data_IF_775742959139
#
_entry.id   IF_775742959139
#
_cell.length_a   1.000
_cell.length_b   1.000
_cell.length_c   1.000
_cell.angle_alpha   90.00
_cell.angle_beta   90.00
_cell.angle_gamma   90.00
#
_symmetry.space_group_name_H-M   'P 1'
#
loop_
_entity.id
_entity.type
_entity.pdbx_description
1 polymer ?
#
# COMPACT_ATOMS: atom_id res chain seq x y z
N UNK A 1 -10.36 0.92 22.47
CA UNK A 1 -11.69 0.43 22.37
C UNK A 1 -12.54 1.56 22.44
N UNK A 2 -13.78 1.73 22.14
CA UNK A 2 -14.59 2.87 22.81
C UNK A 2 -14.84 2.66 24.22
N UNK A 3 -15.48 3.94 24.61
CA UNK A 3 -14.95 4.13 26.30
C UNK A 3 -16.93 3.15 26.60
N UNK A 4 -17.50 2.80 25.67
CA UNK A 4 -18.76 1.86 26.56
C UNK A 4 -18.34 0.76 26.29
N UNK A 5 -17.48 0.00 26.10
CA UNK A 5 -17.04 -1.61 26.26
C UNK A 5 -16.12 -1.11 27.49
N UNK A 6 -16.53 -2.10 28.73
CA UNK A 6 -15.72 -1.87 29.75
C UNK A 6 -14.96 -3.17 29.93
N UNK A 7 -14.90 -4.04 29.24
CA UNK A 7 -14.17 -5.37 29.41
C UNK A 7 -13.12 -4.79 28.32
N UNK A 8 -11.66 -4.59 28.75
CA UNK A 8 -10.76 -4.28 27.57
C UNK A 8 -9.31 -5.01 27.74
N UNK A 9 -9.53 -6.33 28.20
CA UNK A 9 -8.46 -7.17 28.48
C UNK A 9 -8.17 -7.65 26.64
N UNK A 10 -6.94 -7.89 26.50
CA UNK A 10 -6.47 -8.47 25.51
C UNK A 10 -6.97 -9.93 25.56
N UNK A 11 -7.46 -10.61 24.04
CA UNK A 11 -8.15 -12.26 23.97
C UNK A 11 -7.57 -12.49 23.01
N UNK A 12 -6.88 -13.73 23.55
CA UNK A 12 -5.98 -14.67 22.38
C UNK A 12 -6.78 -14.52 21.08
N UNK A 13 -5.51 -14.24 20.10
CA UNK A 13 -5.85 -13.58 18.61
C UNK A 13 -5.82 -12.42 18.44
N UNK A 14 -6.27 -11.67 19.45
CA UNK A 14 -5.91 -9.78 19.06
C UNK A 14 -4.65 -9.41 17.97
N UNK A 15 -3.73 -10.06 18.35
CA UNK A 15 -2.24 -10.02 18.07
C UNK A 15 -2.59 -9.65 16.60
N UNK A 16 -3.14 -10.87 16.18
CA UNK A 16 -3.40 -10.02 14.33
C UNK A 16 -4.07 -8.88 13.78
N UNK A 17 -4.44 -8.27 14.47
CA UNK A 17 -5.31 -6.85 14.52
C UNK A 17 -4.35 -5.72 14.39
N UNK A 18 -2.85 -6.13 14.67
CA UNK A 18 -1.88 -5.19 14.77
C UNK A 18 -1.20 -4.31 13.41
N UNK A 19 -1.47 -2.99 13.22
CA UNK A 19 -1.13 -2.35 12.02
C UNK A 19 0.04 -1.81 12.17
N UNK A 20 0.63 -1.57 10.87
CA UNK A 20 1.97 -1.24 11.09
C UNK A 20 2.21 0.04 10.07
N UNK A 21 2.19 1.39 10.28
CA UNK A 21 1.90 2.59 9.35
C UNK A 21 3.33 2.98 9.05
N UNK A 22 4.29 3.44 8.05
CA UNK A 22 5.08 4.14 8.18
C UNK A 22 5.55 4.71 7.05
N UNK A 23 6.25 5.65 7.14
CA UNK A 23 6.37 6.58 5.29
C UNK A 23 7.01 5.50 4.56
N UNK A 24 6.21 5.87 3.01
CA UNK A 24 6.10 4.65 2.19
C UNK A 24 7.73 4.11 1.61
N UNK A 25 8.80 5.25 1.72
CA UNK A 25 10.32 4.90 1.52
C UNK A 25 10.68 4.25 2.78
N UNK A 26 10.41 4.68 3.94
CA UNK A 26 11.12 3.45 4.81
C UNK A 26 10.25 2.33 4.13
N UNK A 27 9.58 1.51 4.20
CA UNK A 27 9.01 0.27 3.92
C UNK A 27 9.75 -0.30 2.43
N UNK A 28 9.31 0.63 1.52
CA UNK A 28 9.89 -0.09 0.40
C UNK A 28 11.68 -0.09 0.81
N UNK A 29 12.57 0.57 1.29
CA UNK A 29 14.15 0.36 1.73
C UNK A 29 13.85 -1.04 2.64
N UNK A 30 13.10 -1.05 3.38
CA UNK A 30 12.97 -2.71 4.21
C UNK A 30 12.89 -3.33 3.31
N UNK A 31 11.85 -3.34 2.32
CA UNK A 31 11.31 -4.86 0.79
C UNK A 31 12.74 -4.50 0.63
N UNK A 32 13.40 -3.51 -0.08
CA UNK A 32 14.16 -3.75 -0.87
C UNK A 32 15.82 -4.25 -0.13
N UNK A 33 16.05 -4.23 0.95
CA UNK A 33 17.16 -4.83 1.92
C UNK A 33 16.42 -6.35 1.65
N UNK A 34 15.31 -6.53 2.33
CA UNK A 34 15.31 -7.98 2.16
C UNK A 34 15.59 -8.90 1.14
N UNK A 35 14.87 -7.82 -0.11
CA UNK A 35 15.01 -8.55 -1.21
C UNK A 35 16.71 -8.72 -1.50
N UNK A 36 17.91 -7.66 -1.28
CA UNK A 36 19.08 -7.93 -1.62
C UNK A 36 19.65 -8.50 -1.25
N UNK A 37 19.09 -9.12 0.12
CA UNK A 37 19.58 -10.70 0.97
C UNK A 37 19.45 -11.62 0.82
N UNK A 38 18.28 -11.75 -0.09
CA UNK A 38 17.08 -13.10 -0.50
C UNK A 38 18.20 -14.24 -1.63
N UNK A 39 19.12 -15.10 -1.10
CA UNK A 39 19.38 -16.14 -1.85
C UNK A 39 18.63 -16.72 -2.56
N UNK A 40 19.26 -16.70 -4.18
CA UNK A 40 18.71 -16.90 -5.66
C UNK A 40 17.61 -16.00 -5.98
N UNK A 41 17.88 -14.58 -5.43
CA UNK A 41 17.21 -13.58 -5.79
C UNK A 41 17.85 -12.84 -6.38
N UNK A 42 18.06 -12.08 -8.19
CA UNK A 42 18.71 -11.55 -8.87
C UNK A 42 18.30 -10.12 -8.93
N UNK A 43 18.34 -8.78 -7.98
CA UNK A 43 17.90 -7.45 -8.11
C UNK A 43 18.93 -6.74 -9.67
N UNK A 44 18.18 -6.91 -10.21
CA UNK A 44 18.90 -5.59 -10.93
C UNK A 44 18.36 -4.30 -11.38
N UNK A 45 19.68 -3.09 -10.29
CA UNK A 45 18.73 -1.73 -10.21
C UNK A 45 19.06 -0.85 -12.01
N UNK A 46 18.41 -0.20 -12.39
CA UNK A 46 18.96 0.64 -13.69
C UNK A 46 18.80 -0.29 -14.91
N UNK A 47 17.63 -1.01 -15.17
CA UNK A 47 17.75 -1.64 -16.11
C UNK A 47 16.34 -1.74 -16.24
N UNK A 48 15.91 -1.24 -17.19
CA UNK A 48 14.21 -0.69 -18.34
C UNK A 48 13.87 -1.92 -18.86
N UNK A 49 12.70 -2.55 -18.28
CA UNK A 49 11.96 -2.64 -19.33
C UNK A 49 11.05 -2.45 -20.31
N UNK A 50 11.35 -2.78 -21.86
CA UNK A 50 10.79 -1.94 -22.84
C UNK A 50 9.74 -2.81 -23.35
N UNK A 51 9.44 -3.95 -23.54
CA UNK A 51 8.60 -4.80 -23.85
C UNK A 51 8.60 -6.32 -23.30
N UNK A 52 8.03 -7.04 -24.12
CA UNK A 52 7.41 -8.52 -24.01
C UNK A 52 8.49 -9.25 -25.19
N UNK A 53 8.83 -10.11 -24.52
CA UNK A 53 9.14 -11.05 -25.54
C UNK A 53 8.08 -12.67 -26.23
N UNK A 54 7.66 -12.93 -26.53
CA UNK A 54 6.35 -13.63 -27.26
C UNK A 54 6.58 -14.40 -28.18
N UNK A 55 5.77 -15.82 -28.08
CA UNK A 55 5.95 -16.24 -29.36
C UNK A 55 4.43 -16.26 -29.46
N UNK A 56 4.13 -16.86 -30.40
CA UNK A 56 2.70 -16.98 -31.21
C UNK A 56 2.08 -19.07 -30.47
N UNK A 57 1.31 -18.96 -29.14
CA UNK A 57 0.78 -20.22 -29.54
C UNK A 57 -0.96 -20.15 -29.29
N UNK A 58 -1.49 -21.23 -29.96
CA UNK A 58 -3.50 -21.07 -30.50
C UNK A 58 -3.74 -19.71 -30.71
N UNK A 59 -4.76 -19.59 -30.30
CA UNK A 59 -5.41 -18.19 -30.34
C UNK A 59 -4.48 -16.68 -29.50
N UNK A 60 -3.79 -16.82 -28.93
CA UNK A 60 -2.65 -15.95 -27.72
C UNK A 60 -1.66 -16.23 -27.37
N UNK A 61 -0.99 -15.09 -27.73
CA UNK A 61 0.51 -15.29 -27.24
C UNK A 61 0.92 -15.54 -25.77
N UNK A 62 2.17 -16.31 -26.00
CA UNK A 62 2.89 -17.07 -24.96
C UNK A 62 4.10 -15.67 -24.48
N UNK A 63 3.95 -15.17 -23.59
CA UNK A 63 5.21 -14.59 -23.14
C UNK A 63 5.85 -15.78 -22.46
N UNK A 64 7.50 -14.96 -23.12
CA UNK A 64 8.17 -16.30 -22.72
C UNK A 64 9.61 -15.32 -22.18
N UNK A 65 9.32 -14.07 -21.64
CA UNK A 65 10.53 -13.26 -21.25
C UNK A 65 10.20 -11.46 -21.85
N UNK A 66 11.51 -10.70 -21.32
CA UNK A 66 11.25 -9.12 -21.47
C UNK A 66 12.44 -8.61 -22.50
N UNK A 67 12.06 -7.87 -23.42
CA UNK A 67 13.04 -7.39 -23.67
C UNK A 67 13.68 -5.95 -22.45
N UNK A 68 14.65 -6.00 -22.55
CA UNK A 68 15.51 -4.22 -22.49
C UNK A 68 15.81 -3.07 -23.27
N UNK A 69 16.02 -1.89 -22.79
CA UNK A 69 16.35 -1.60 -23.29
C UNK A 69 17.23 -0.99 -24.07
N UNK A 70 18.73 -1.55 -23.12
CA UNK A 70 19.69 -2.39 -23.99
C UNK A 70 19.36 -2.78 -25.43
N UNK A 71 17.92 -3.54 -25.56
CA UNK A 71 17.87 -4.58 -26.54
C UNK A 71 18.21 -5.76 -26.13
N UNK A 72 19.03 -6.18 -25.31
CA UNK A 72 18.64 -7.57 -24.49
C UNK A 72 17.62 -8.23 -24.54
N UNK A 73 17.67 -9.37 -24.91
CA UNK A 73 16.15 -10.66 -24.27
C UNK A 73 16.71 -10.95 -23.35
N UNK A 74 15.84 -10.89 -22.21
CA UNK A 74 16.06 -11.80 -20.81
C UNK A 74 14.59 -12.79 -20.83
N UNK A 75 14.92 -13.99 -21.44
CA UNK A 75 14.22 -15.29 -20.94
C UNK A 75 13.59 -15.42 -20.01
N UNK A 76 12.13 -15.71 -19.67
CA UNK A 76 11.83 -16.13 -18.37
C UNK A 76 10.70 -17.49 -18.66
N UNK A 77 10.41 -18.44 -17.68
CA UNK A 77 9.07 -18.84 -18.00
C UNK A 77 7.72 -18.38 -17.27
N UNK A 78 8.00 -17.88 -16.48
CA UNK A 78 6.39 -16.34 -16.13
C UNK A 78 7.44 -15.18 -15.57
N UNK A 79 6.57 -14.28 -16.40
CA UNK A 79 6.65 -12.57 -16.64
C UNK A 79 5.71 -12.24 -15.62
N UNK A 80 6.30 -11.37 -13.82
CA UNK A 80 5.11 -10.84 -13.75
C UNK A 80 5.38 -9.23 -13.70
N UNK A 81 4.53 -8.49 -14.49
CA UNK A 81 3.79 -7.55 -13.83
C UNK A 81 3.67 -7.29 -12.60
N UNK A 82 4.65 -5.84 -12.08
CA UNK A 82 4.56 -5.48 -10.80
C UNK A 82 4.20 -3.87 -10.91
N UNK A 83 4.24 -3.25 -12.27
CA UNK A 83 4.79 -2.53 -12.57
C UNK A 83 3.71 -0.65 -11.69
N UNK A 84 2.79 -1.65 -11.63
CA UNK A 84 1.30 -0.83 -10.50
C UNK A 84 0.63 -0.21 -11.58
N UNK A 85 -0.65 0.85 -11.02
CA UNK A 85 -1.48 0.96 -11.97
C UNK A 85 -0.84 1.96 -13.30
N UNK A 86 0.30 2.03 -13.54
CA UNK A 86 0.28 2.49 -14.91
C UNK A 86 1.32 1.78 -15.84
N UNK A 87 1.15 0.14 -15.83
CA UNK A 87 1.62 -0.73 -16.39
C UNK A 87 1.24 -0.56 -16.99
N UNK A 88 2.22 -0.36 -18.20
CA UNK A 88 2.43 -0.82 -19.79
C UNK A 88 2.04 -2.40 -20.23
N UNK A 89 1.53 -3.04 -19.63
CA UNK A 89 1.36 -4.83 -20.01
C UNK A 89 0.12 -4.51 -20.86
N UNK A 90 -0.66 -4.22 -20.77
CA UNK A 90 -1.96 -4.82 -21.55
C UNK A 90 -1.74 -4.10 -23.18
N UNK A 91 -0.64 -2.90 -23.22
CA UNK A 91 -0.57 -2.49 -24.15
C UNK A 91 0.77 -3.05 -25.30
N UNK A 92 1.62 -3.52 -24.44
CA UNK A 92 2.46 -4.50 -24.84
C UNK A 92 1.62 -6.38 -25.20
N UNK A 93 0.77 -6.23 -24.82
CA UNK A 93 0.10 -7.74 -25.40
C UNK A 93 -0.81 -7.43 -26.57
N UNK A 94 -1.48 -6.46 -26.28
CA UNK A 94 -2.23 -6.05 -27.39
C UNK A 94 -0.88 -5.76 -28.54
N UNK A 95 0.15 -5.31 -28.32
CA UNK A 95 1.29 -5.53 -29.18
C UNK A 95 1.91 -6.75 -29.91
N UNK A 96 1.40 -7.56 -29.17
CA UNK A 96 1.70 -9.07 -29.52
C UNK A 96 0.84 -9.77 -29.81
N UNK A 97 -0.18 -9.33 -30.36
CA UNK A 97 -1.08 -9.78 -30.69
C UNK A 97 -2.52 -10.88 -30.08
N UNK A 98 -2.67 -10.40 -28.67
CA UNK A 98 -3.34 -10.75 -28.25
C UNK A 98 -4.94 -9.67 -28.41
N UNK A 99 -5.73 -10.27 -27.74
CA UNK A 99 -7.09 -9.14 -27.55
C UNK A 99 -7.18 -8.15 -26.80
N UNK A 100 -7.70 -7.07 -26.98
CA UNK A 100 -7.94 -5.85 -25.65
C UNK A 100 -7.62 -6.56 -24.81
N UNK A 101 -7.27 -5.74 -23.78
CA UNK A 101 -7.28 -6.11 -21.85
C UNK A 101 -8.87 -5.55 -21.52
N UNK A 102 -9.73 -6.80 -20.92
CA UNK A 102 -10.93 -5.49 -20.55
C UNK A 102 -10.28 -5.10 -19.10
N UNK A 103 -10.96 -3.80 -18.75
CA UNK A 103 -10.38 -2.51 -18.20
C UNK A 103 -11.73 -2.28 -17.48
N UNK A 104 -11.78 -2.13 -16.26
CA UNK A 104 -12.64 -1.48 -15.35
C UNK A 104 -11.98 -0.35 -15.07
N UNK A 105 -12.31 0.75 -15.12
CA UNK A 105 -11.95 2.29 -14.50
C UNK A 105 -13.07 3.44 -14.03
N UNK A 106 -12.80 4.05 -13.07
CA UNK A 106 -13.80 4.84 -12.08
C UNK A 106 -12.99 5.92 -11.58
N UNK A 107 -13.39 6.89 -11.61
CA UNK A 107 -12.80 7.97 -10.97
C UNK A 107 -13.39 7.94 -9.25
N UNK A 108 -12.30 8.16 -8.56
CA UNK A 108 -12.61 7.41 -7.24
C UNK A 108 -13.33 8.90 -6.50
N UNK A 109 -13.78 10.28 -7.34
CA UNK A 109 -14.40 10.91 -6.62
C UNK A 109 -13.59 11.79 -5.56
N UNK A 110 -11.82 11.69 -5.48
CA UNK A 110 -11.60 12.28 -4.26
C UNK A 110 -10.45 13.34 -4.56
N UNK A 111 -10.38 14.27 -3.47
CA UNK A 111 -8.88 14.69 -3.58
C UNK A 111 -8.52 14.65 -2.02
N UNK A 112 -7.05 14.66 -1.89
CA UNK A 112 -6.59 14.28 -0.54
C UNK A 112 -5.77 15.80 -0.48
N UNK A 113 -5.36 16.29 0.50
CA UNK A 113 -4.33 17.44 1.13
C UNK A 113 -3.64 16.98 2.48
N UNK A 114 -2.98 16.34 2.24
CA UNK A 114 -1.71 15.79 3.13
C UNK A 114 -1.02 16.96 4.02
N UNK A 115 -0.43 16.71 5.19
CA UNK A 115 0.91 17.31 5.76
C UNK A 115 1.13 16.27 6.48
N UNK A 116 2.82 16.44 6.45
CA UNK A 116 3.62 15.77 7.56
C UNK A 116 4.23 16.46 8.36
N UNK A 117 4.37 16.01 10.10
CA UNK A 117 4.95 16.80 10.95
C UNK A 117 5.92 15.86 11.27
N UNK A 118 6.69 16.50 12.14
CA UNK A 118 7.44 15.79 13.13
C UNK A 118 7.39 16.60 14.44
N UNK A 119 7.80 15.47 15.41
CA UNK A 119 8.57 16.38 16.81
C UNK A 119 9.24 16.16 17.13
N UNK A 120 9.80 17.47 17.62
CA UNK A 120 11.12 18.10 18.57
C UNK A 120 11.24 17.49 19.18
N UNK A 121 10.56 16.83 20.65
CA UNK A 121 10.62 16.02 21.24
C UNK A 121 10.79 14.48 21.09
N UNK A 122 10.68 14.28 20.12
CA UNK A 122 10.80 12.71 19.55
C UNK A 122 9.38 12.13 20.27
N UNK A 123 8.32 12.53 20.43
CA UNK A 123 6.84 11.79 20.82
C UNK A 123 5.27 12.63 19.35
N UNK A 124 5.23 11.17 19.01
CA UNK A 124 3.93 11.52 18.35
C UNK A 124 2.39 11.44 19.33
N UNK A 125 2.11 12.48 19.01
CA UNK A 125 0.73 13.00 20.13
C UNK A 125 -0.25 11.11 19.91
N UNK A 126 -0.66 11.38 20.89
CA UNK A 126 -1.67 10.57 21.23
C UNK A 126 -3.20 10.41 20.40
N UNK A 127 -3.64 9.79 20.09
CA UNK A 127 -5.00 9.67 18.88
C UNK A 127 -5.99 9.86 20.35
N UNK A 128 -6.55 11.06 19.89
CA UNK A 128 -7.84 11.43 20.56
C UNK A 128 -9.19 10.68 19.74
N UNK A 129 -9.03 10.20 18.52
CA UNK A 129 -10.05 9.52 17.79
C UNK A 129 -9.45 8.99 16.64
N UNK A 130 -10.32 7.94 16.18
CA UNK A 130 -9.82 6.67 14.60
C UNK A 130 -9.18 7.66 13.86
N UNK A 131 -8.06 6.72 13.75
CA UNK A 131 -7.13 7.36 12.89
C UNK A 131 -8.01 7.70 11.60
N UNK A 132 -8.70 6.94 10.72
CA UNK A 132 -9.95 7.77 10.02
C UNK A 132 -11.13 8.00 10.67
N UNK A 133 -11.25 9.49 10.47
CA UNK A 133 -13.10 10.63 10.85
C UNK A 133 -13.92 10.68 9.40
N UNK A 134 -14.55 10.25 9.54
CA UNK A 134 -15.56 11.16 8.67
C UNK A 134 -16.11 12.03 9.39
N UNK A 135 -16.30 13.30 8.92
CA UNK A 135 -16.87 15.04 9.55
C UNK A 135 -17.52 15.78 8.19
N UNK A 136 -18.85 15.69 8.30
CA UNK A 136 -19.66 15.72 7.52
C UNK A 136 -19.37 16.03 6.01
N UNK A 137 -19.20 16.49 5.13
CA UNK A 137 -18.51 17.04 3.28
C UNK A 137 -17.05 16.70 3.21
N UNK A 138 -16.50 15.95 4.21
CA UNK A 138 -14.86 16.03 4.49
C UNK A 138 -14.34 14.83 5.51
N UNK A 139 -13.15 14.25 5.18
CA UNK A 139 -12.65 13.22 6.02
C UNK A 139 -11.34 13.69 6.82
N UNK A 140 -10.98 12.69 7.85
CA UNK A 140 -9.70 13.26 8.57
C UNK A 140 -9.05 11.83 8.30
N UNK A 141 -7.93 12.11 8.12
CA UNK A 141 -6.78 10.97 7.87
C UNK A 141 -5.48 10.76 9.26
N UNK A 142 -5.42 10.58 10.17
CA UNK A 142 -4.34 11.05 11.22
C UNK A 142 -3.02 9.39 11.19
N UNK A 143 -1.98 9.85 10.78
CA UNK A 143 -1.32 8.34 10.61
C UNK A 143 -0.11 8.64 11.17
N UNK A 144 0.14 7.77 12.40
CA UNK A 144 1.89 8.14 12.95
C UNK A 144 2.82 7.45 11.99
N UNK A 145 3.56 7.10 11.90
CA UNK A 145 4.84 6.74 10.80
C UNK A 145 5.90 6.61 11.59
N UNK A 146 7.16 6.22 11.01
CA UNK A 146 8.73 5.56 11.90
C UNK A 146 9.19 7.36 12.08
N UNK A 147 10.95 7.48 12.68
CA UNK A 147 10.75 8.56 13.26
C UNK A 147 10.28 9.87 13.69
N UNK A 148 9.35 9.07 14.42
CA UNK A 148 8.30 9.93 15.38
C UNK A 148 7.62 11.36 14.40
N UNK A 149 7.50 10.98 13.00
CA UNK A 149 6.67 11.51 12.26
C UNK A 149 4.84 11.08 12.14
N UNK A 150 4.39 11.73 11.56
CA UNK A 150 3.23 11.21 11.10
C UNK A 150 2.76 12.09 10.30
N UNK A 151 1.59 11.89 9.10
CA UNK A 151 0.54 12.81 8.54
C UNK A 151 -0.50 12.96 9.12
N UNK A 152 -1.39 14.26 8.70
CA UNK A 152 -2.62 14.66 9.02
C UNK A 152 -3.16 14.78 7.48
N UNK A 153 -4.11 14.08 6.94
CA UNK A 153 -4.45 13.80 5.52
C UNK A 153 -6.18 14.61 5.69
N UNK A 154 -6.48 15.46 4.95
CA UNK A 154 -8.30 16.21 4.96
C UNK A 154 -8.27 15.61 3.54
N UNK A 155 -9.13 14.70 3.43
CA UNK A 155 -9.94 14.42 1.80
C UNK A 155 -11.44 14.71 1.72
N UNK A 156 -11.03 15.38 0.73
CA UNK A 156 -12.29 15.52 0.76
C UNK A 156 -13.29 15.38 -0.45
N UNK A 157 -14.34 15.56 -1.27
CA UNK A 157 -15.15 14.93 -2.81
C UNK A 157 -13.95 16.24 -3.54
N UNK A 158 -14.10 15.41 -4.81
CA UNK A 158 -13.36 16.61 -6.20
C UNK A 158 -14.05 17.35 -6.36
N UNK A 159 -15.48 17.24 -6.42
CA UNK A 159 -16.43 18.39 -6.99
C UNK A 159 -16.44 19.60 -6.11
N UNK A 160 -15.97 19.49 -4.53
CA UNK A 160 -15.82 20.64 -3.58
C UNK A 160 -14.88 21.34 -4.36
N UNK A 161 -15.16 22.26 -4.91
CA UNK A 161 -14.49 23.61 -5.10
C UNK A 161 -14.13 24.49 -4.56
N UNK A 162 -14.73 24.85 -2.97
CA UNK A 162 -15.00 25.63 -1.82
C UNK A 162 -13.33 24.68 -1.60
N UNK A 163 -13.76 23.64 -1.17
CA UNK A 163 -12.31 22.74 -0.35
C UNK A 163 -11.27 22.88 -1.36
N UNK A 164 -10.72 23.15 -2.63
CA UNK A 164 -10.08 22.76 -3.44
C UNK A 164 -8.89 24.17 -2.79
N UNK A 165 -9.33 24.91 -2.12
CA UNK A 165 -8.10 26.10 -1.20
C UNK A 165 -7.93 25.15 -0.39
N UNK A 166 -7.85 24.25 0.17
CA UNK A 166 -7.11 23.31 0.91
C UNK A 166 -5.44 23.16 0.97
N UNK A 167 -5.10 23.44 -0.38
CA UNK A 167 -3.87 23.53 -1.07
C UNK A 167 -2.73 24.63 0.17
N UNK A 168 -3.68 25.69 0.17
CA UNK A 168 -3.12 26.82 0.64
C UNK A 168 -2.94 26.40 2.43
N UNK A 169 -1.52 25.94 2.68
CA UNK A 169 -1.21 25.81 4.40
C UNK A 169 -1.98 26.33 5.54
N UNK A 170 -2.47 27.68 5.49
CA UNK A 170 -3.57 28.76 6.49
C UNK A 170 -4.48 28.17 6.36
N UNK A 171 -5.04 27.89 5.74
CA UNK A 171 -6.60 27.11 5.22
C UNK A 171 -6.82 25.94 5.53
N UNK A 172 -5.57 25.48 5.14
CA UNK A 172 -5.62 23.81 6.15
C UNK A 172 -5.71 23.48 7.14
N UNK A 173 -4.66 24.16 8.02
CA UNK A 173 -4.41 24.64 9.63
C UNK A 173 -5.39 25.16 10.29
N UNK A 174 -6.52 25.67 9.83
CA UNK A 174 -7.46 25.82 10.58
C UNK A 174 -8.61 25.17 9.96
N UNK A 175 -8.53 24.74 9.21
CA UNK A 175 -9.55 23.62 9.46
C UNK A 175 -10.01 22.99 10.32
N UNK A 176 -8.12 21.97 10.51
CA UNK A 176 -7.55 21.14 11.29
C UNK A 176 -8.00 21.70 12.99
N UNK A 177 -7.70 22.61 12.83
CA UNK A 177 -7.74 23.83 14.18
C UNK A 177 -9.36 23.66 15.06
N UNK A 178 -10.61 23.46 13.50
CA UNK A 178 -11.57 23.92 13.88
C UNK A 178 -12.14 22.48 14.02
N UNK A 179 -11.60 21.15 14.56
CA UNK A 179 -11.62 19.59 15.02
C UNK A 179 -11.18 19.54 15.84
N UNK A 180 -12.31 19.95 17.11
CA UNK A 180 -11.43 19.47 18.51
C UNK A 180 -10.34 17.95 19.27
N UNK A 181 -11.42 16.98 18.41
CA UNK A 181 -10.08 15.83 18.61
C UNK A 181 -9.36 15.66 17.72
N UNK A 182 -8.94 16.35 16.90
CA UNK A 182 -8.02 16.42 16.01
C UNK A 182 -6.54 17.36 15.92
N UNK A 183 -7.16 18.78 16.51
CA UNK A 183 -6.30 19.98 16.59
C UNK A 183 -5.16 19.80 17.06
N UNK A 184 -4.86 19.10 18.24
CA UNK A 184 -3.24 18.31 18.75
C UNK A 184 -2.73 18.00 17.88
N UNK A 185 -3.02 17.48 16.61
CA UNK A 185 -1.99 16.89 15.56
C UNK A 185 -0.88 18.14 14.95
N UNK A 186 -1.80 19.17 15.00
CA UNK A 186 -1.11 20.56 14.59
C UNK A 186 0.34 21.31 15.50
N UNK A 187 0.31 20.10 17.06
CA UNK A 187 1.19 20.65 17.98
C UNK A 187 2.72 20.12 17.65
N UNK A 188 2.73 19.23 16.12
CA UNK A 188 4.34 18.74 16.09
C UNK A 188 5.08 20.13 14.68
N UNK A 189 5.92 20.23 14.67
CA UNK A 189 6.70 20.85 13.36
C UNK A 189 6.25 20.18 12.06
N UNK A 190 5.60 21.34 11.26
CA UNK A 190 5.54 20.61 9.88
C UNK A 190 6.91 20.77 8.74
N UNK A 191 7.36 19.24 8.08
CA UNK A 191 7.99 19.18 7.82
C UNK A 191 8.07 19.28 6.38
N UNK A 192 6.69 19.30 5.82
CA UNK A 192 6.23 19.46 4.26
C UNK A 192 5.25 20.60 4.14
N UNK A 193 5.68 21.40 2.93
CA UNK A 193 3.94 22.12 2.42
C UNK A 193 3.06 20.74 2.81
N UNK A 194 1.66 21.70 1.90
CA UNK A 194 1.03 21.10 2.03
C UNK A 194 1.24 19.61 0.24
N UNK A 195 0.86 18.95 0.20
CA UNK A 195 0.90 17.95 -0.87
C UNK A 195 -0.58 16.87 -1.18
N UNK A 196 -1.04 17.73 -2.34
CA UNK A 196 -2.16 17.22 -2.66
C UNK A 196 -2.16 16.32 -3.89
N UNK A 197 -3.37 14.68 -3.36
CA UNK A 197 -3.08 14.06 -5.10
C UNK A 197 -4.83 14.02 -4.83
N UNK A 198 -5.13 14.33 -6.34
CA UNK A 198 -6.29 14.30 -7.06
C UNK A 198 -6.23 13.37 -8.41
N UNK A 199 -7.37 13.35 -8.99
CA UNK A 199 -7.52 11.94 -10.24
C UNK A 199 -7.12 10.87 -9.79
N UNK A 200 -7.42 10.12 -8.56
CA UNK A 200 -7.23 8.67 -7.86
C UNK A 200 -8.23 7.99 -8.88
N UNK A 201 -7.68 6.96 -9.58
CA UNK A 201 -8.73 6.27 -10.16
C UNK A 201 -8.90 4.79 -9.81
N UNK A 202 -9.71 4.81 -9.37
CA UNK A 202 -9.89 2.55 -9.22
C UNK A 202 -9.71 2.00 -10.75
N UNK A 203 -9.58 0.85 -10.76
CA UNK A 203 -9.23 0.68 -11.61
C UNK A 203 -8.76 -1.06 -11.44
N UNK A 204 -9.45 -1.71 -12.46
CA UNK A 204 -9.39 -3.42 -12.43
C UNK A 204 -8.95 -3.83 -13.83
N UNK A 205 -8.12 -5.14 -13.83
CA UNK A 205 -7.72 -5.24 -15.00
C UNK A 205 -7.53 -6.98 -15.09
N UNK A 206 -8.17 -7.62 -16.18
CA UNK A 206 -7.98 -9.26 -16.35
C UNK A 206 -7.87 -9.76 -17.77
N UNK A 207 -6.58 -10.48 -17.63
CA UNK A 207 -5.89 -11.47 -18.54
C UNK A 207 -6.99 -12.70 -19.10
N UNK A 208 -8.12 -12.22 -18.60
CA UNK A 208 -9.18 -13.79 -19.25
C UNK A 208 -10.51 -12.69 -19.82
N UNK A 209 -10.93 -13.65 -21.05
CA UNK A 209 -11.83 -13.22 -21.62
C UNK A 209 -12.98 -14.48 -21.89
N UNK A 210 -13.88 -14.54 -21.71
CA UNK A 210 -15.06 -15.44 -22.49
C UNK A 210 -14.59 -17.29 -22.04
N UNK A 211 -13.96 -17.55 -20.43
CA UNK A 211 -13.57 -18.29 -19.96
C UNK A 211 -12.30 -18.30 -20.92
N UNK A 212 -11.47 -17.67 -21.36
CA UNK A 212 -9.84 -18.32 -22.14
C UNK A 212 -8.81 -17.36 -21.68
N UNK A 213 -7.83 -17.50 -21.54
CA UNK A 213 -6.30 -16.91 -21.49
C UNK A 213 -6.51 -15.83 -22.77
N UNK A 214 -5.99 -14.46 -22.42
CA UNK A 214 -6.05 -13.25 -23.23
C UNK A 214 -4.04 -13.78 -23.60
N UNK A 215 -3.51 -14.32 -22.77
CA UNK A 215 -1.79 -14.09 -23.14
C UNK A 215 -1.50 -15.24 -21.98
N UNK A 216 -0.62 -16.33 -22.10
CA UNK A 216 0.26 -17.36 -21.11
C UNK A 216 1.60 -17.07 -20.52
N UNK A 217 2.19 -17.29 -19.51
CA UNK A 217 3.44 -17.02 -19.52
C UNK A 217 3.73 -15.79 -18.90
N UNK A 218 2.28 -15.03 -18.27
CA UNK A 218 2.23 -13.67 -17.65
C UNK A 218 1.04 -13.47 -16.78
N UNK A 219 1.71 -12.73 -15.30
CA UNK A 219 1.00 -12.54 -14.21
C UNK A 219 0.69 -10.66 -13.92
N UNK A 220 -0.26 -10.33 -14.12
CA UNK A 220 -0.61 -9.15 -13.67
C UNK A 220 -0.35 -8.92 -12.12
N UNK A 221 0.08 -8.48 -11.27
CA UNK A 221 0.48 -8.59 -9.51
C UNK A 221 -0.16 -7.10 -8.94
N UNK A 222 -0.83 -7.15 -8.07
CA UNK A 222 -1.13 -6.12 -6.83
C UNK A 222 -1.73 -5.09 -7.95
N UNK A 223 -1.20 -3.96 -7.94
CA UNK A 223 -1.47 -2.37 -8.53
C UNK A 223 -1.49 -2.77 -10.00
N UNK A 224 -0.92 -3.27 -10.98
CA UNK A 224 -1.09 -3.79 -12.09
C UNK A 224 -2.39 -4.42 -12.37
N UNK A 225 -2.92 -5.28 -11.65
CA UNK A 225 -4.23 -5.85 -11.69
C UNK A 225 -4.92 -4.95 -11.30
N UNK A 226 -5.60 -4.64 -9.94
CA UNK A 226 -6.29 -4.12 -9.57
C UNK A 226 -5.51 -2.29 -8.76
N UNK A 227 -5.93 -1.42 -8.90
CA UNK A 227 -5.30 -0.38 -8.15
C UNK A 227 -6.71 0.44 -7.46
N UNK A 228 -6.91 0.43 -5.96
CA UNK A 228 -8.06 1.50 -5.73
C UNK A 228 -7.78 2.76 -4.92
N UNK A 229 -8.53 3.29 -4.92
CA UNK A 229 -8.35 4.82 -4.01
C UNK A 229 -7.79 4.19 -2.74
N UNK A 230 -6.77 5.35 -1.94
CA UNK A 230 -6.26 4.74 -0.79
C UNK A 230 -7.28 5.44 0.63
N UNK A 231 -8.57 5.32 0.52
CA UNK A 231 -9.57 5.95 1.31
C UNK A 231 -9.73 4.59 2.54
N UNK A 232 -9.55 3.43 2.10
CA UNK A 232 -9.31 2.31 3.25
C UNK A 232 -8.27 1.53 3.45
N UNK A 233 -6.95 2.04 2.85
CA UNK A 233 -5.56 1.75 3.31
C UNK A 233 -5.18 0.65 3.14
N UNK A 234 -5.72 -0.58 1.92
CA UNK A 234 -5.88 -2.09 1.64
C UNK A 234 -4.50 -2.14 0.90
N UNK A 235 -4.15 -1.03 -0.23
CA UNK A 235 -3.47 -1.93 -0.99
C UNK A 235 -2.19 -2.45 -0.72
N UNK A 236 -1.13 -1.89 0.13
CA UNK A 236 -0.48 -2.71 0.33
C UNK A 236 -0.41 -4.17 0.63
N UNK A 237 -1.29 -4.43 1.65
CA UNK A 237 -1.72 -5.82 2.22
C UNK A 237 -1.92 -6.70 1.09
N UNK A 238 -2.87 -5.94 0.40
CA UNK A 238 -3.87 -6.95 -1.10
C UNK A 238 -2.79 -7.26 -1.77
N UNK A 239 -1.77 -6.22 -2.34
CA UNK A 239 -0.73 -6.40 -2.85
C UNK A 239 0.26 -7.53 -2.28
N UNK A 240 0.10 -7.85 -1.25
CA UNK A 240 1.06 -8.74 -0.52
C UNK A 240 0.58 -10.38 -0.35
N UNK A 241 -0.99 -10.09 -0.22
CA UNK A 241 -1.63 -11.33 -0.29
C UNK A 241 -1.36 -11.79 -1.61
N UNK A 242 -1.66 -11.13 -2.65
CA UNK A 242 -1.38 -11.16 -4.26
C UNK A 242 -0.04 -12.19 -4.18
N UNK A 243 0.67 -11.34 -3.78
CA UNK A 243 2.41 -12.45 -4.33
C UNK A 243 2.32 -13.99 -3.03
N UNK A 244 1.47 -13.74 -2.05
CA UNK A 244 1.68 -15.50 -1.34
C UNK A 244 0.66 -15.81 -2.21
N UNK A 245 -0.62 -15.50 -2.84
CA UNK A 245 -1.47 -16.62 -4.15
C UNK A 245 -0.57 -16.61 -5.20
N UNK A 246 0.18 -15.17 -5.37
CA UNK A 246 0.93 -16.07 -6.65
C UNK A 246 2.14 -16.84 -6.43
N UNK A 247 2.80 -17.31 -5.24
CA UNK A 247 3.30 -18.22 -5.20
C UNK A 247 3.24 -19.34 -5.07
N UNK A 248 2.10 -19.92 -4.23
CA UNK A 248 1.10 -20.61 -4.15
C UNK A 248 0.81 -21.12 -5.53
N UNK A 249 -0.17 -20.74 -6.51
CA UNK A 249 -0.17 -21.26 -7.94
C UNK A 249 0.64 -21.24 -8.48
N UNK A 250 2.19 -20.86 -8.66
CA UNK A 250 2.90 -21.11 -9.41
C UNK A 250 4.08 -22.64 -9.17
N UNK A 251 3.77 -22.54 -7.79
CA UNK A 251 4.34 -23.95 -7.02
C UNK A 251 3.55 -25.19 -8.15
N UNK A 252 2.57 -25.06 -8.56
CA UNK A 252 1.67 -25.96 -8.77
C UNK A 252 1.24 -25.81 -9.73
N UNK A 253 1.77 -24.86 -10.97
CA UNK A 253 0.81 -24.78 -12.46
C UNK A 253 2.11 -24.36 -13.10
N UNK A 254 3.19 -24.04 -12.60
CA UNK A 254 4.36 -23.53 -13.18
C UNK A 254 4.65 -24.15 -14.40
N UNK A 255 4.98 -25.39 -14.90
CA UNK A 255 5.17 -26.27 -15.79
C UNK A 255 3.94 -26.21 -17.16
N UNK A 256 2.84 -25.73 -16.49
CA UNK A 256 2.22 -25.56 -17.99
C UNK A 256 1.04 -24.14 -17.89
N UNK A 257 1.22 -22.95 -18.75
CA UNK A 257 1.55 -21.75 -18.84
C UNK A 257 -0.07 -21.55 -18.72
N UNK A 258 -1.13 -22.67 -19.69
CA UNK A 258 -2.77 -22.22 -20.04
C UNK A 258 -3.20 -22.90 -18.17
N UNK A 259 -2.92 -24.04 -17.95
CA UNK A 259 -3.47 -24.36 -16.51
C UNK A 259 -2.87 -22.91 -15.50
N UNK A 260 -1.90 -22.32 -15.73
CA UNK A 260 -0.88 -21.50 -14.69
C UNK A 260 -2.07 -20.07 -14.85
N UNK A 261 -2.64 -19.81 -16.12
CA UNK A 261 -3.58 -18.70 -16.48
C UNK A 261 -4.79 -19.07 -15.43
N UNK A 262 -5.32 -19.97 -16.27
CA UNK A 262 -6.49 -20.36 -15.58
C UNK A 262 -6.47 -20.29 -13.89
N UNK A 263 -5.66 -20.67 -13.32
CA UNK A 263 -5.71 -21.31 -11.79
C UNK A 263 -5.40 -19.89 -11.46
N UNK A 264 -4.26 -18.78 -11.80
CA UNK A 264 -4.29 -17.32 -11.23
C UNK A 264 -5.30 -16.56 -11.38
N UNK A 265 -6.16 -16.68 -12.96
CA UNK A 265 -7.53 -15.53 -12.65
C UNK A 265 -8.26 -16.26 -12.14
N UNK A 266 -8.77 -17.54 -11.90
CA UNK A 266 -9.97 -17.91 -10.59
C UNK A 266 -9.49 -17.38 -9.41
N UNK A 267 -8.20 -17.93 -8.73
CA UNK A 267 -8.00 -17.61 -7.65
C UNK A 267 -7.57 -16.09 -7.09
N UNK A 268 -7.37 -14.77 -8.23
CA UNK A 268 -7.54 -13.74 -8.16
C UNK A 268 -8.94 -12.97 -7.85
N UNK A 269 -9.74 -13.35 -8.85
CA UNK A 269 -11.07 -13.73 -9.14
C UNK A 269 -11.97 -13.79 -7.61
N UNK A 270 -11.50 -14.94 -7.13
CA UNK A 270 -12.30 -15.15 -5.73
C UNK A 270 -11.57 -14.47 -4.68
N UNK A 271 -10.65 -14.35 -4.22
CA UNK A 271 -9.67 -13.64 -3.32
C UNK A 271 -9.74 -12.59 -2.87
N UNK A 272 -9.45 -11.66 -4.31
CA UNK A 272 -9.05 -10.35 -4.25
C UNK A 272 -10.31 -9.39 -4.73
N UNK A 273 -10.58 -10.16 -5.53
CA UNK A 273 -11.99 -8.80 -6.70
C UNK A 273 -12.72 -8.39 -5.59
N UNK A 274 -13.55 -9.58 -4.36
CA UNK A 274 -14.41 -8.47 -3.07
C UNK A 274 -13.92 -7.60 -2.79
N UNK A 275 -12.81 -7.71 -2.49
CA UNK A 275 -12.24 -6.16 -1.53
C UNK A 275 -11.84 -5.05 -2.30
N UNK A 276 -11.97 -5.34 -3.88
CA UNK A 276 -11.55 -4.52 -4.98
C UNK A 276 -13.06 -3.80 -4.69
N UNK A 277 -14.33 -4.65 -4.80
CA UNK A 277 -15.87 -4.48 -5.15
C UNK A 277 -16.10 -3.46 -4.00
N UNK A 278 -15.84 -4.27 -2.43
CA UNK A 278 -16.46 -3.48 -1.43
C UNK A 278 -16.08 -2.27 -1.20
N UNK A 279 -14.40 -1.86 -1.58
CA UNK A 279 -13.85 -0.35 -1.80
C UNK A 279 -14.51 0.19 -2.46
N UNK A 280 -14.99 0.03 -3.51
CA UNK A 280 -15.32 0.94 -4.78
C UNK A 280 -16.82 1.40 -4.17
N UNK A 281 -17.44 0.39 -3.44
CA UNK A 281 -19.21 0.01 -3.11
C UNK A 281 -18.79 1.51 -1.51
N UNK A 282 -17.56 1.12 -1.10
CA UNK A 282 -17.60 2.23 0.16
C UNK A 282 -16.98 3.51 -0.22
N UNK A 283 -16.28 4.05 -1.31
CA UNK A 283 -16.03 5.02 -1.56
C UNK A 283 -16.95 5.35 -2.59
N UNK A 284 -18.41 5.07 -3.07
CA UNK A 284 -19.42 5.61 -3.87
C UNK A 284 -20.69 5.94 -2.44
N UNK A 285 -20.89 5.39 -1.27
CA UNK A 285 -21.45 5.59 -0.59
C UNK A 285 -21.22 6.57 -0.13
N UNK A 286 -19.93 6.95 0.76
CA UNK A 286 -19.17 8.07 1.12
C UNK A 286 -19.08 8.96 0.24
N UNK A 287 -19.29 9.59 -0.92
CA UNK A 287 -18.95 10.47 -2.34
C UNK A 287 -20.40 10.96 -1.71
N UNK A 288 -21.50 10.08 -1.99
CA UNK A 288 -22.88 10.32 -1.65
C UNK A 288 -23.26 10.96 -0.45
N UNK A 289 -22.43 10.84 0.90
CA UNK A 289 -22.57 11.39 2.15
C UNK A 289 -22.15 12.87 2.52
N UNK A 290 -20.83 12.73 1.57
CA UNK A 290 -20.18 14.20 1.07
C UNK A 290 -20.77 15.29 0.66
N UNK A 291 -21.81 14.74 -0.29
CA UNK A 291 -22.53 15.61 -1.44
C UNK A 291 -24.01 16.31 -0.34
N UNK A 292 -24.33 14.85 -0.03
CA UNK A 292 -25.63 14.79 1.12
C UNK A 292 -24.92 16.08 1.94
N UNK A 293 -24.18 16.31 2.84
CA UNK A 293 -23.93 17.24 3.71
C UNK A 293 -23.23 18.09 2.88
N UNK A 294 -22.98 18.47 1.85
CA UNK A 294 -22.41 19.94 1.15
C UNK A 294 -23.60 20.55 1.22
N UNK A 295 -24.69 19.54 0.21
CA UNK A 295 -26.30 20.03 -0.03
C UNK A 295 -27.27 20.60 0.98
N UNK A 296 -26.63 20.17 2.00
CA UNK A 296 -27.73 20.38 3.28
C UNK A 296 -28.84 19.31 3.38
N UNK A 297 -28.82 17.86 2.50
CA UNK A 297 -29.79 17.28 2.46
C UNK A 297 -29.54 15.68 3.21
N UNK A 298 -30.71 15.31 3.83
CA UNK A 298 -30.41 14.03 4.35
C UNK A 298 -29.72 13.16 3.37
N UNK A 299 -28.30 12.30 4.11
CA UNK A 299 -27.53 11.26 3.52
C UNK A 299 -28.16 10.04 3.32
N UNK A 300 -28.14 9.15 2.22
CA UNK A 300 -28.68 7.71 2.13
C UNK A 300 -28.69 6.87 2.91
N UNK A 301 -29.91 6.18 3.51
CA UNK A 301 -29.89 5.61 4.53
C UNK A 301 -28.88 4.62 3.96
N UNK A 302 -27.71 3.94 4.94
CA UNK A 302 -27.45 2.70 5.42
C UNK A 302 -27.99 1.80 5.00
N UNK A 303 -27.54 0.60 4.57
CA UNK A 303 -28.27 -0.86 5.05
C UNK A 303 -28.37 -1.00 6.52
N UNK A 304 -29.97 -1.24 6.80
CA UNK A 304 -30.53 -1.69 7.93
C UNK A 304 -29.44 -2.78 8.91
N UNK A 305 -28.82 -4.16 7.93
CA UNK A 305 -28.15 -5.00 9.02
C UNK A 305 -26.56 -4.24 8.87
N UNK A 306 -26.00 -3.57 8.46
CA UNK A 306 -24.84 -2.67 8.42
C UNK A 306 -24.86 -1.74 9.11
N UNK A 307 -25.97 -1.24 9.64
CA UNK A 307 -26.28 0.03 10.52
C UNK A 307 -26.70 -0.38 11.93
N UNK A 308 -27.04 -1.52 12.04
CA UNK A 308 -26.90 -2.01 13.57
C UNK A 308 -25.84 -2.74 13.90
N UNK A 309 -25.00 -3.25 12.90
CA UNK A 309 -23.97 -3.72 12.85
C UNK A 309 -22.86 -2.49 13.99
N UNK A 310 -23.02 -1.41 13.07
CA UNK A 310 -22.23 -0.42 13.46
C UNK A 310 -22.43 0.58 14.32
N UNK A 311 -23.73 0.55 15.02
CA UNK A 311 -23.85 0.69 16.17
C UNK A 311 -23.67 -0.33 16.87
N UNK A 312 -24.13 -1.82 17.00
CA UNK A 312 -24.02 -2.42 18.33
C UNK A 312 -22.05 -2.42 18.89
N UNK A 313 -21.19 -2.67 17.31
CA UNK A 313 -20.02 -2.71 17.90
C UNK A 313 -19.39 -2.03 18.64
N UNK A 314 -19.99 -0.63 18.67
CA UNK A 314 -19.39 0.30 19.50
C UNK A 314 -19.55 -0.29 21.31
N UNK A 315 -20.50 -0.93 21.74
CA UNK A 315 -20.79 -1.58 22.88
C UNK A 315 -20.43 -3.07 23.05
N UNK A 316 -20.21 -3.67 21.92
CA UNK A 316 -20.01 -5.24 22.04
C UNK A 316 -18.76 -5.45 21.22
N UNK A 317 -17.71 -6.09 22.41
CA UNK A 317 -16.10 -6.34 22.17
C UNK A 317 -15.89 -7.74 20.93
N UNK A 318 -16.90 -8.35 20.98
CA UNK A 318 -16.79 -9.36 20.09
C UNK A 318 -17.20 -8.74 18.60
N UNK A 319 -18.25 -7.97 18.24
CA UNK A 319 -18.74 -7.32 16.97
C UNK A 319 -17.57 -6.11 16.72
N UNK A 320 -16.94 -5.73 17.66
CA UNK A 320 -15.70 -4.84 17.68
C UNK A 320 -14.58 -5.58 16.81
N UNK A 321 -14.33 -6.43 17.55
CA UNK A 321 -13.42 -7.84 17.07
C UNK A 321 -13.94 -8.23 15.63
N UNK A 322 -14.47 -8.27 15.06
CA UNK A 322 -15.23 -8.67 13.92
C UNK A 322 -15.17 -7.74 13.27
N UNK A 323 -15.04 -6.37 12.90
CA UNK A 323 -14.69 -5.56 12.65
C UNK A 323 -13.42 -5.21 12.25
N UNK A 324 -12.48 -5.14 13.07
CA UNK A 324 -11.46 -4.88 13.16
C UNK A 324 -10.80 -6.17 12.06
N UNK A 325 -11.29 -6.99 11.56
CA UNK A 325 -11.02 -8.36 10.84
C UNK A 325 -11.20 -7.52 9.62
N UNK A 326 -12.27 -7.18 9.24
CA UNK A 326 -12.17 -6.05 8.05
C UNK A 326 -11.41 -5.33 7.69
N UNK A 327 -10.87 -4.26 9.21
CA UNK A 327 -10.31 -3.26 9.12
C UNK A 327 -8.46 -3.77 8.34
N UNK A 328 -8.44 -5.03 9.71
CA UNK A 328 -7.36 -5.41 9.29
C UNK A 328 -7.04 -6.49 7.72
N UNK A 329 -7.88 -6.51 7.13
CA UNK A 329 -7.94 -7.27 5.59
C UNK A 329 -7.71 -8.56 5.59
N UNK A 330 -8.42 -8.94 6.63
CA UNK A 330 -9.08 -10.64 7.16
C UNK A 330 -10.08 -11.36 6.84
N UNK A 331 -11.08 -10.17 6.23
CA UNK A 331 -12.10 -10.91 6.36
C UNK A 331 -13.17 -10.25 5.85
N UNK A 332 -14.26 -10.05 5.11
CA UNK A 332 -14.69 -8.71 4.17
C UNK A 332 -16.30 -8.34 5.05
N UNK A 333 -16.72 -7.46 4.99
CA UNK A 333 -17.84 -6.98 5.90
C UNK A 333 -19.20 -7.90 5.52
N UNK A 334 -18.99 -7.73 4.06
CA UNK A 334 -20.58 -9.35 3.49
C UNK A 334 -20.16 -10.30 4.30
N UNK A 335 -18.84 -10.99 4.26
CA UNK A 335 -18.71 -12.12 5.07
C UNK A 335 -19.31 -12.33 6.68
N UNK A 336 -18.31 -11.25 7.21
CA UNK A 336 -18.84 -10.80 8.34
C UNK A 336 -20.42 -10.85 9.06
N UNK A 337 -20.84 -10.13 7.82
CA UNK A 337 -22.60 -10.00 8.30
C UNK A 337 -23.09 -11.73 8.08
N UNK A 338 -22.54 -12.08 7.06
CA UNK A 338 -22.99 -13.79 6.94
C UNK A 338 -22.83 -14.52 7.96
N UNK A 339 -21.98 -14.28 9.12
CA UNK A 339 -21.55 -15.26 9.98
C UNK A 339 -23.30 -15.29 11.11
N UNK A 340 -23.49 -16.71 11.20
CA UNK A 340 -24.73 -17.20 11.73
C UNK A 340 -24.66 -16.34 13.09
N UNK A 341 -26.24 -15.71 13.29
CA UNK A 341 -25.96 -15.16 15.01
C UNK A 341 -25.61 -14.02 14.93
N UNK A 342 -24.91 -13.52 13.97
CA UNK A 342 -24.02 -12.15 14.11
C UNK A 342 -25.12 -10.83 14.09
N UNK A 343 -25.94 -11.05 13.09
CA UNK A 343 -26.91 -10.11 12.28
C UNK A 343 -27.93 -9.48 13.62
N UNK A 344 -28.48 -10.99 13.96
CA UNK A 344 -29.44 -10.68 14.80
C UNK A 344 -28.59 -10.56 16.42
N UNK A 345 -27.78 -10.72 16.76
CA UNK A 345 -26.56 -10.18 17.79
C UNK A 345 -26.54 -8.42 17.94
N UNK A 346 -26.30 -8.30 16.29
CA UNK A 346 -26.02 -7.02 16.25
C UNK A 346 -27.28 -6.26 15.98
N UNK A 347 -28.76 -6.64 16.10
CA UNK A 347 -29.79 -6.12 15.68
C UNK A 347 -30.49 -5.86 17.39
N UNK A 348 -30.06 -6.71 17.48
CA UNK A 348 -30.94 -6.90 19.73
C UNK A 348 -29.75 -5.59 20.06
N UNK A 349 -29.14 -5.49 19.96
CA UNK A 349 -28.10 -4.78 20.56
C UNK A 349 -28.49 -3.31 20.18
N UNK A 350 -28.39 -2.98 18.85
CA UNK A 350 -28.88 -1.86 18.00
C UNK A 350 -30.09 -1.12 18.55
N UNK A 351 -30.99 -2.11 18.99
CA UNK A 351 -32.47 -1.83 19.13
C UNK A 351 -32.40 -1.22 20.61
N UNK A 352 -31.43 -1.67 21.68
CA UNK A 352 -31.21 -1.25 22.76
C UNK A 352 -30.85 -0.40 23.00
N UNK A 353 -29.40 -0.16 22.34
CA UNK A 353 -28.91 1.34 22.42
C UNK A 353 -29.17 2.56 21.33
N UNK A 354 -30.22 2.38 20.41
CA UNK A 354 -30.02 2.95 19.72
C UNK A 354 -29.56 3.49 18.16
N UNK A 355 -29.67 4.35 17.96
CA UNK A 355 -28.93 4.40 16.46
C UNK A 355 -27.96 5.47 16.60
N UNK A 356 -26.72 5.48 16.13
CA UNK A 356 -25.54 6.03 16.31
C UNK A 356 -26.13 7.74 16.08
N UNK A 357 -26.22 8.24 17.11
CA UNK A 357 -26.19 10.25 16.79
C UNK A 357 -25.65 10.58 16.48
N UNK A 358 -25.17 10.46 14.98
CA UNK A 358 -24.37 11.63 13.96
C UNK A 358 -24.46 13.06 14.48
N UNK A 359 -23.87 13.93 15.54
CA UNK A 359 -24.04 14.91 15.66
C UNK A 359 -24.49 16.13 14.90
N UNK A 360 -25.79 16.11 14.58
CA UNK A 360 -26.04 17.43 13.45
C UNK A 360 -26.22 18.85 14.35
N UNK A 361 -24.93 19.37 13.55
CA UNK A 361 -24.79 21.07 14.02
C UNK A 361 -24.99 21.70 15.69
N UNK A 362 -23.43 21.84 16.02
CA UNK A 362 -23.05 22.15 17.19
C UNK A 362 -22.75 21.29 18.22
N UNK A 363 -21.76 21.41 18.96
CA UNK A 363 -20.79 20.47 19.78
C UNK A 363 -21.26 19.58 21.01
N UNK A 364 -20.94 18.24 20.53
CA UNK A 364 -21.04 17.50 21.90
C UNK A 364 -20.73 16.20 20.59
N UNK A 365 -19.28 15.87 20.60
CA UNK A 365 -18.87 14.76 19.97
C UNK A 365 -19.08 13.30 20.18
N UNK A 366 -19.85 12.77 20.09
CA UNK A 366 -20.14 11.28 20.07
C UNK A 366 -19.14 10.47 18.97
N UNK A 367 -18.34 9.60 20.08
CA UNK A 367 -16.91 8.91 19.15
C UNK A 367 -17.42 7.21 20.06
N UNK A 368 -17.46 6.80 18.63
CA UNK A 368 -17.49 5.50 18.64
C UNK A 368 -17.75 4.50 17.71
N UNK A 369 -16.44 3.73 17.34
CA UNK A 369 -16.96 2.94 15.87
C UNK A 369 -14.93 2.15 16.11
N UNK A 370 -13.84 3.18 16.43
CA UNK A 370 -12.50 2.70 15.60
C UNK A 370 -11.22 3.36 17.04
N UNK A 371 -11.30 2.64 18.13
CA UNK A 371 -10.24 3.08 18.91
C UNK A 371 -9.34 2.30 19.41
N UNK A 372 -9.90 0.90 18.21
CA UNK A 372 -9.29 -0.66 19.07
C UNK A 372 -8.02 -1.53 18.36
N UNK A 373 -7.46 -0.21 17.80
CA UNK A 373 -6.34 -0.70 16.86
C UNK A 373 -5.00 0.05 17.77
N UNK A 374 -4.12 -0.90 18.59
CA UNK A 374 -3.10 -0.60 19.39
C UNK A 374 -2.16 -0.35 17.91
N UNK A 375 -1.66 0.97 18.32
CA UNK A 375 -0.48 1.21 17.28
C UNK A 375 0.57 0.85 18.52
N UNK A 376 1.35 -0.38 18.20
CA UNK A 376 2.98 -0.21 18.47
C UNK A 376 3.45 0.48 17.27
N UNK A 377 4.21 1.89 17.83
CA UNK A 377 5.68 2.52 17.14
C UNK A 377 6.48 1.35 17.59
N UNK A 378 6.92 0.54 16.71
CA UNK A 378 8.24 -0.11 16.84
C UNK A 378 9.51 1.15 16.74
N UNK A 379 9.97 1.19 18.23
CA UNK A 379 11.53 1.59 18.30
C UNK A 379 12.12 0.40 17.64
N UNK A 380 12.52 0.44 16.20
CA UNK A 380 13.14 -0.54 16.24
C UNK A 380 14.73 0.14 16.61
N UNK A 381 14.57 -0.89 17.76
CA UNK A 381 16.45 -1.21 18.48
C UNK A 381 17.37 -1.56 16.96
N UNK A 382 18.41 -0.61 16.38
CA UNK A 382 19.07 -0.53 15.09
C UNK A 382 20.15 -2.35 16.22
N UNK A 383 20.37 -3.47 15.40
CA UNK A 383 20.86 -4.53 16.11
C UNK A 383 22.04 -3.30 15.68
N UNK A 384 22.97 -3.36 17.48
CA UNK A 384 24.57 -3.63 17.53
C UNK A 384 25.33 -3.18 16.92
N UNK A 385 25.81 -2.81 15.69
CA UNK A 385 26.91 -3.02 14.80
C UNK A 385 28.15 -2.74 15.12
N UNK A 386 29.38 -4.23 15.30
CA UNK A 386 30.21 -3.78 16.18
C UNK A 386 31.02 -3.31 15.04
N UNK A 387 31.22 -1.99 14.76
CA UNK A 387 31.77 -0.93 13.74
C UNK A 387 32.04 -0.02 14.26
N UNK A 388 32.71 0.56 15.21
CA UNK A 388 32.55 2.38 15.80
C UNK A 388 33.58 3.02 14.29
N UNK A 389 32.75 4.17 14.04
CA UNK A 389 33.71 5.24 13.33
C UNK A 389 34.87 5.16 13.77
N UNK A 390 35.73 6.11 13.32
CA UNK A 390 36.71 6.84 13.68
C UNK A 390 36.57 8.33 13.39
N UNK A 391 37.11 8.43 15.19
CA UNK A 391 36.93 9.97 15.34
C UNK A 391 37.48 11.23 14.26
N UNK A 392 36.29 12.36 14.18
CA UNK A 392 37.10 13.75 13.39
C UNK A 392 37.73 14.86 13.82
N UNK A 393 38.92 14.72 13.86
CA UNK A 393 39.66 15.11 14.25
C UNK A 393 38.99 16.86 13.42
N UNK A 394 38.91 17.72 13.80
CA UNK A 394 38.71 19.13 14.22
C UNK A 394 39.95 19.92 13.23
N UNK A 395 39.56 20.82 12.33
CA UNK A 395 40.91 21.46 11.19
C UNK A 395 39.49 22.91 10.87
N UNK A 396 39.13 23.73 11.18
CA UNK A 396 39.83 25.06 10.37
C UNK A 396 39.87 25.28 8.93
N UNK A 397 39.05 25.98 8.29
CA UNK A 397 38.83 26.66 8.46
C UNK A 397 39.31 27.75 7.24
N UNK A 398 38.66 28.73 6.47
CA UNK A 398 39.10 29.21 5.56
C UNK A 398 37.83 30.26 4.68
N UNK A 399 37.55 31.63 4.79
CA UNK A 399 36.87 32.44 4.71
C UNK A 399 36.93 32.93 2.85
N UNK A 400 36.08 33.23 2.24
CA UNK A 400 35.86 34.15 1.38
C UNK A 400 34.90 33.68 0.47
N UNK A 401 33.54 34.79 0.12
CA UNK A 401 33.28 35.87 0.14
C UNK A 401 32.75 35.71 -1.47
N UNK A 402 31.85 36.94 -1.74
CA UNK A 402 31.46 37.45 -3.21
C UNK A 402 30.90 36.80 -3.96
N UNK A 403 29.75 36.93 -4.29
CA UNK A 403 29.02 38.29 -5.15
C UNK A 403 28.90 37.82 -6.45
N UNK A 404 28.07 37.90 -7.17
CA UNK A 404 27.08 38.84 -8.27
C UNK A 404 27.07 38.02 -9.77
N UNK A 405 25.88 38.22 -9.93
CA UNK A 405 25.15 38.19 -11.19
C UNK A 405 25.10 37.32 -12.51
N UNK A 406 23.56 36.64 -12.42
CA UNK A 406 22.63 37.49 -13.67
C UNK A 406 22.95 37.21 -15.20
N UNK A 407 22.40 36.36 -16.12
CA UNK A 407 22.60 36.61 -17.16
C UNK A 407 21.60 35.21 -18.02
N UNK A 408 20.38 36.04 -18.27
CA UNK A 408 19.40 35.53 -18.57
C UNK A 408 19.92 35.74 -20.38
N UNK A 409 19.49 34.38 -21.33
CA UNK A 409 19.06 34.57 -22.48
C UNK A 409 19.21 32.74 -23.04
N UNK A 410 17.62 33.02 -24.14
CA UNK A 410 17.13 31.71 -24.55
C UNK A 410 17.75 31.58 -26.19
N UNK A 411 17.33 30.54 -26.55
CA UNK A 411 17.00 30.10 -27.86
C UNK A 411 18.25 29.41 -29.03
N UNK A 412 17.45 28.69 -29.61
CA UNK A 412 18.12 28.24 -31.02
C UNK A 412 19.09 26.43 -30.71
N UNK A 413 17.82 25.67 -31.47
CA UNK A 413 17.63 24.78 -32.30
C UNK A 413 18.77 25.00 -33.65
N UNK A 414 18.18 23.42 -34.04
CA UNK A 414 18.86 22.76 -35.22
C UNK A 414 19.97 21.49 -36.01
N UNK A 415 18.95 20.57 -35.37
CA UNK A 415 19.54 19.31 -36.53
C UNK A 415 20.83 19.88 -37.37
N UNK A 416 21.80 18.98 -37.52
CA UNK A 416 22.39 17.85 -38.94
C UNK A 416 22.64 16.71 -38.81
N UNK A 417 22.65 16.21 -39.49
CA UNK A 417 22.71 14.35 -39.64
C UNK A 417 24.34 14.26 -40.30
N UNK A 418 24.88 13.70 -39.20
CA UNK A 418 26.04 11.97 -40.21
C UNK A 418 26.89 12.47 -41.54
N UNK A 419 27.81 11.16 -41.73
CA UNK A 419 27.96 10.03 -41.06
C UNK A 419 29.46 9.52 -40.92
N UNK A 420 29.78 8.36 -40.33
CA UNK A 420 31.25 7.48 -40.82
C UNK A 420 32.23 7.37 -40.26
N UNK A 421 32.69 6.82 -39.75
CA UNK A 421 34.06 5.83 -40.05
C UNK A 421 34.41 4.59 -39.32
N UNK A 422 34.77 3.79 -39.76
CA UNK A 422 34.85 2.19 -39.63
C UNK A 422 36.52 2.47 -38.79
N UNK A 423 36.86 1.91 -37.45
CA UNK A 423 37.57 0.71 -37.72
C UNK A 423 38.28 0.61 -36.54
N UNK A 424 39.03 -0.55 -35.91
CA UNK A 424 39.56 -1.38 -34.73
C UNK A 424 39.32 -1.94 -33.44
N UNK A 425 38.94 -3.11 -33.67
CA UNK A 425 39.12 -4.35 -33.19
C UNK A 425 40.54 -4.55 -32.17
N UNK A 426 40.22 -4.03 -30.86
CA UNK A 426 41.31 -4.70 -29.66
C UNK A 426 40.91 -5.92 -28.83
N UNK A 427 40.81 -6.85 -29.07
CA UNK A 427 40.98 -8.23 -28.03
C UNK A 427 41.88 -7.63 -26.31
N UNK A 428 41.23 -7.94 -25.62
CA UNK A 428 41.88 -8.22 -24.10
C UNK A 428 41.80 -8.82 -23.53
N UNK A 429 42.25 -9.86 -23.64
CA UNK A 429 41.70 -11.04 -22.53
C UNK A 429 42.45 -10.52 -21.28
N UNK A 430 42.06 -10.84 -19.97
CA UNK A 430 42.63 -10.50 -18.26
C UNK A 430 42.02 -11.76 -17.89
N UNK A 431 43.02 -12.95 -17.61
CA UNK A 431 42.64 -14.23 -16.95
C UNK A 431 42.92 -13.60 -15.29
N UNK A 432 42.51 -14.27 -14.12
CA UNK A 432 42.70 -14.40 -12.89
C UNK A 432 44.31 -13.99 -12.03
N UNK A 433 43.68 -13.82 -10.73
CA UNK A 433 44.27 -14.76 -9.61
C UNK A 433 42.84 -15.01 -8.61
N UNK A 434 42.70 -16.03 -8.17
CA UNK A 434 41.76 -16.39 -6.94
C UNK A 434 43.36 -16.22 -5.91
N UNK A 435 43.69 -16.51 -4.64
CA UNK A 435 44.14 -17.35 -3.90
C UNK A 435 43.30 -18.29 -3.14
N UNK A 436 43.70 -19.75 -3.33
CA UNK A 436 43.58 -20.81 -2.62
C UNK A 436 44.63 -20.88 -1.37
N UNK A 437 44.13 -21.67 0.05
CA UNK A 437 44.95 -22.47 0.60
C UNK A 437 43.47 -22.71 1.86
N UNK A 438 44.22 -23.57 2.82
CA UNK A 438 43.44 -24.98 2.45
C UNK A 438 42.85 -25.82 3.68
N UNK A 439 41.90 -26.82 3.98
CA UNK A 439 42.03 -27.90 4.58
C UNK A 439 41.81 -27.62 6.00
N UNK A 440 40.88 -27.92 6.83
CA UNK A 440 40.45 -29.10 7.91
C UNK A 440 39.77 -29.74 7.75
N UNK A 441 39.58 -30.79 7.88
CA UNK A 441 37.95 -32.03 7.42
C UNK A 441 38.42 -32.93 9.35
N UNK A 442 37.75 -32.77 10.34
CA UNK A 442 37.48 -34.28 11.02
C UNK A 442 36.01 -34.40 11.09
N UNK A 443 35.91 -35.69 10.12
CA UNK A 443 34.70 -36.68 10.67
C UNK A 443 34.28 -36.85 12.02
N UNK A 444 32.88 -37.40 12.33
CA UNK A 444 32.26 -37.66 13.35
C UNK A 444 30.99 -38.04 13.31
N UNK A 445 30.45 -39.61 13.12
CA UNK A 445 29.23 -39.95 13.15
C UNK A 445 28.87 -40.58 14.14
N UNK A 446 26.97 -40.47 14.25
CA UNK A 446 26.37 -41.10 15.05
C UNK A 446 25.77 -41.21 16.59
N UNK A 447 24.59 -41.16 16.67
CA UNK A 447 23.69 -41.66 17.39
C UNK A 447 23.39 -41.10 19.04
N UNK A 448 22.16 -41.13 18.94
CA UNK A 448 21.04 -41.47 20.03
C UNK A 448 21.28 -41.57 21.47
N UNK A 449 20.25 -40.42 22.37
CA UNK A 449 19.65 -40.90 23.32
C UNK A 449 19.66 -39.48 24.09
N UNK A 450 18.50 -39.53 24.17
CA UNK A 450 17.29 -39.03 25.33
C UNK A 450 17.40 -39.12 26.69
N UNK A 451 17.12 -38.52 27.46
CA UNK A 451 17.50 -37.63 28.76
C UNK A 451 17.60 -38.35 30.22
N UNK A 452 18.01 -37.78 31.07
CA UNK A 452 17.77 -37.40 33.04
C UNK A 452 18.49 -36.74 33.54
N UNK A 453 17.51 -36.14 34.37
CA UNK A 453 18.15 -35.57 36.24
C UNK A 453 19.46 -34.41 36.19
N UNK A 454 19.13 -33.20 36.38
CA UNK A 454 19.56 -32.90 37.98
C UNK A 454 19.54 -33.52 39.03
N UNK A 455 20.50 -33.63 39.75
CA UNK A 455 20.80 -32.10 40.79
C UNK A 455 22.46 -31.75 41.08
N UNK A 456 22.36 -30.37 41.29
CA UNK A 456 22.56 -29.65 42.67
C UNK A 456 22.54 -28.04 42.47
#
# INVERSE_FOLDING_TARGET
MPPTITDRAPQPGDGRFVTLTARRPVLEQAFARCAQATPGLDVRRGVHVTGLATRQDNQAPRVTGVRLESGERLGADLVVDAMGRRSPLPRWLEQAGARPTPEETEDSGYTYYSRFFGSPGGRVPDARAPLLTALGSFSLLTLPADNDTWSVTVYVSSADQPLKRLRDPERWTRLVAACPLHAHWLDGEPITGIVPMAGVADRRRRLAAAGQPLATGVALLADSWACTNPSQGRGISLGLRHAQLLRDVARTHLDDPHQFAAAWDKVTETELTPWYDDTVAADRARVREMDAARNGTAPPAPDPPLAAFLSAMAHDPDLLRAFCECVAGLTTLTDILARPGLADRAGQLAGAVGPIRRPAGHSCCGSSANEAMTMRNPKIAAPASPLAPPARARRGGYCCDSSRRRGMLTTGSQSATAPSKTAARMKRRWTCPIPTAPYCASSGNAKTRKPCASPA
#
